data_IF_282499078249
#
_entry.id   IF_282499078249
#
_cell.length_a   1.000
_cell.length_b   1.000
_cell.length_c   1.000
_cell.angle_alpha   90.00
_cell.angle_beta   90.00
_cell.angle_gamma   90.00
#
_symmetry.space_group_name_H-M   'P 1'
#
loop_
_entity.id
_entity.type
_entity.pdbx_description
1 polymer ?
#
# COMPACT_ATOMS: atom_id res chain seq x y z
N UNK A 1 -10.07 40.41 -29.05
CA UNK A 1 -9.74 38.96 -28.98
C UNK A 1 -8.47 38.34 -28.62
N UNK A 2 -7.19 39.06 -28.35
CA UNK A 2 -6.03 38.33 -27.90
C UNK A 2 -6.11 37.71 -26.27
N UNK A 3 -6.98 38.38 -25.52
CA UNK A 3 -7.23 38.15 -24.23
C UNK A 3 -7.79 36.76 -23.70
N UNK A 4 -8.61 36.49 -24.34
CA UNK A 4 -9.27 35.07 -24.76
C UNK A 4 -8.19 33.80 -24.96
N UNK A 5 -7.91 34.57 -25.85
CA UNK A 5 -6.53 33.17 -26.36
C UNK A 5 -5.48 33.07 -25.64
N UNK A 6 -5.32 34.39 -25.02
CA UNK A 6 -3.70 34.42 -23.90
C UNK A 6 -4.42 33.30 -22.50
N UNK A 7 -5.66 33.47 -22.16
CA UNK A 7 -5.93 32.51 -20.74
C UNK A 7 -5.85 31.53 -21.64
N UNK A 8 -6.49 30.98 -22.34
CA UNK A 8 -6.33 29.37 -23.29
C UNK A 8 -4.70 29.20 -22.99
N UNK A 9 -4.13 29.56 -23.60
CA UNK A 9 -2.68 29.20 -24.23
C UNK A 9 -2.37 29.12 -22.42
N UNK A 10 -2.17 29.60 -21.23
CA UNK A 10 -1.64 29.81 -20.24
C UNK A 10 -2.22 28.37 -19.34
N UNK A 11 -3.85 28.40 -19.94
CA UNK A 11 -4.09 27.03 -19.02
C UNK A 11 -3.50 25.91 -19.76
N UNK A 12 -3.43 25.74 -20.99
CA UNK A 12 -2.65 24.27 -21.54
C UNK A 12 -1.03 24.35 -21.33
N UNK A 13 -0.50 25.53 -20.86
CA UNK A 13 1.16 25.66 -20.51
C UNK A 13 0.95 24.86 -18.84
N UNK A 14 -0.51 25.39 -18.16
CA UNK A 14 -0.48 25.10 -16.79
C UNK A 14 -0.60 23.21 -16.72
N UNK A 15 -1.34 22.90 -17.88
CA UNK A 15 -1.95 21.26 -17.35
C UNK A 15 -0.27 20.60 -18.51
N UNK A 16 0.55 21.33 -19.52
CA UNK A 16 1.20 20.68 -19.71
C UNK A 16 2.16 20.43 -18.72
N UNK A 17 2.87 21.47 -18.00
CA UNK A 17 4.10 21.84 -17.09
C UNK A 17 3.51 20.79 -15.99
N UNK A 18 2.28 20.65 -15.81
CA UNK A 18 1.92 19.84 -14.38
C UNK A 18 1.99 18.25 -14.85
N UNK A 19 1.73 17.77 -16.07
CA UNK A 19 2.00 16.82 -16.70
C UNK A 19 3.18 16.46 -16.68
N UNK A 20 3.66 17.12 -17.18
CA UNK A 20 5.50 16.74 -17.04
C UNK A 20 6.01 16.68 -15.33
N UNK A 21 5.36 17.44 -14.23
CA UNK A 21 6.09 17.17 -13.53
C UNK A 21 5.42 16.37 -12.59
N UNK A 22 4.46 15.20 -12.69
CA UNK A 22 3.67 14.43 -12.05
C UNK A 22 4.16 13.47 -12.68
N UNK A 23 4.75 12.06 -11.73
CA UNK A 23 4.88 10.68 -11.72
C UNK A 23 3.76 9.97 -12.31
N UNK A 24 2.48 10.43 -11.26
CA UNK A 24 1.23 9.87 -12.33
C UNK A 24 0.12 10.44 -12.15
N UNK A 25 -0.91 10.23 -13.11
CA UNK A 25 -1.89 10.57 -13.63
C UNK A 25 -3.33 9.81 -13.91
N UNK A 26 -4.26 10.26 -13.40
CA UNK A 26 -5.72 9.39 -13.45
C UNK A 26 -6.53 10.38 -13.80
N UNK A 27 -7.16 9.15 -14.79
CA UNK A 27 -8.26 10.44 -15.61
C UNK A 27 -9.59 9.27 -15.27
N UNK A 28 -10.61 10.24 -14.80
CA UNK A 28 -12.12 9.94 -14.16
C UNK A 28 -13.00 10.31 -14.98
N UNK A 29 -14.56 9.72 -14.84
CA UNK A 29 -15.85 10.35 -15.32
C UNK A 29 -16.11 10.72 -14.04
N UNK A 30 -16.29 12.19 -13.61
CA UNK A 30 -17.53 12.31 -12.63
C UNK A 30 -18.88 12.44 -12.52
N UNK A 31 -19.42 12.07 -14.06
CA UNK A 31 -20.70 12.34 -14.45
C UNK A 31 -21.84 11.27 -13.69
N UNK A 32 -22.72 12.57 -12.75
CA UNK A 32 -23.79 12.07 -11.94
C UNK A 32 -23.17 12.57 -10.34
N UNK A 33 -22.08 13.12 -10.66
CA UNK A 33 -21.67 13.21 -8.64
C UNK A 33 -22.16 14.55 -8.22
N UNK A 34 -22.47 14.65 -7.35
CA UNK A 34 -23.08 16.31 -6.58
C UNK A 34 -21.87 17.04 -5.95
N UNK A 35 -22.23 17.99 -6.07
CA UNK A 35 -20.98 18.45 -5.12
C UNK A 35 -20.38 18.43 -4.03
N UNK A 36 -21.16 17.61 -2.85
CA UNK A 36 -20.69 17.30 -1.71
C UNK A 36 -19.85 16.36 -1.71
N UNK A 37 -20.41 15.41 -2.82
CA UNK A 37 -19.69 14.35 -3.18
C UNK A 37 -18.29 14.98 -3.59
N UNK A 38 -18.12 15.38 -4.56
CA UNK A 38 -16.59 15.94 -5.73
C UNK A 38 -15.99 16.79 -4.51
N UNK A 39 -16.40 17.23 -3.44
CA UNK A 39 -15.32 18.01 -1.93
C UNK A 39 -15.15 17.11 -1.51
N UNK A 40 -15.84 16.32 -0.98
CA UNK A 40 -15.27 14.95 -0.03
C UNK A 40 -14.11 13.97 -0.66
N UNK A 41 -14.63 14.05 -2.17
CA UNK A 41 -13.22 13.00 -3.13
C UNK A 41 -12.02 14.21 -3.57
N UNK A 42 -12.10 15.36 -3.56
CA UNK A 42 -11.44 16.24 -2.97
C UNK A 42 -10.10 16.40 -2.19
N UNK A 43 -10.72 16.22 -0.94
CA UNK A 43 -10.40 16.04 0.37
C UNK A 43 -9.75 14.55 0.47
N UNK A 44 -10.40 13.20 0.05
CA UNK A 44 -9.67 12.35 0.52
C UNK A 44 -8.55 12.04 -0.37
N UNK A 45 -8.64 12.66 -1.97
CA UNK A 45 -7.12 12.58 -3.03
C UNK A 45 -6.34 13.87 -2.14
N UNK A 46 -6.48 14.73 -1.58
CA UNK A 46 -5.79 15.69 -1.03
C UNK A 46 -5.03 14.69 0.31
N UNK A 47 -5.99 14.62 1.23
CA UNK A 47 -4.90 13.57 2.27
C UNK A 47 -4.11 12.60 2.21
N UNK A 48 -4.19 12.12 0.70
CA UNK A 48 -3.79 10.84 -0.02
C UNK A 48 -2.09 11.09 -0.90
N UNK A 49 -2.22 12.69 -1.11
CA UNK A 49 -1.48 13.53 -1.78
C UNK A 49 -1.81 13.55 -3.16
N UNK A 50 -2.63 13.56 -3.68
CA UNK A 50 -3.43 14.22 -4.84
C UNK A 50 -4.66 15.17 -5.02
N UNK A 51 -3.75 15.96 -6.17
CA UNK A 51 -4.52 17.35 -6.73
C UNK A 51 -5.74 16.83 -7.69
N UNK A 52 -7.33 17.15 -7.81
CA UNK A 52 -8.12 16.35 -8.39
C UNK A 52 -8.72 18.12 -9.35
N UNK A 53 -8.42 18.27 -10.16
CA UNK A 53 -8.84 19.20 -11.16
C UNK A 53 -9.92 18.81 -12.36
N UNK A 54 -10.46 19.94 -12.89
CA UNK A 54 -11.62 19.82 -13.61
C UNK A 54 -11.16 20.51 -14.69
N UNK A 55 -10.53 20.24 -15.79
CA UNK A 55 -10.18 20.85 -17.11
C UNK A 55 -10.96 20.47 -18.32
N UNK A 56 -11.36 21.65 -19.37
CA UNK A 56 -12.01 21.26 -20.60
C UNK A 56 -10.74 20.40 -21.38
N UNK A 57 -11.30 19.32 -22.05
CA UNK A 57 -10.43 18.25 -23.18
C UNK A 57 -10.64 18.46 -24.05
N UNK A 58 -10.51 19.71 -24.61
CA UNK A 58 -9.42 20.22 -25.72
C UNK A 58 -8.71 20.95 -25.46
N UNK A 59 -8.51 21.48 -23.83
CA UNK A 59 -7.40 22.42 -23.68
C UNK A 59 -6.07 21.19 -23.08
N UNK A 60 -6.66 20.17 -22.59
CA UNK A 60 -5.67 18.99 -22.55
C UNK A 60 -5.19 18.19 -23.76
N UNK A 61 -6.10 17.85 -24.52
CA UNK A 61 -5.58 17.29 -25.82
C UNK A 61 -4.58 18.02 -26.67
N UNK A 62 -4.50 19.44 -26.51
CA UNK A 62 -3.54 20.40 -27.23
C UNK A 62 -2.17 20.51 -26.21
N UNK A 63 -2.37 19.72 -24.65
CA UNK A 63 -1.24 19.89 -24.22
C UNK A 63 -0.71 18.46 -24.16
N UNK A 64 -1.28 17.32 -24.30
CA UNK A 64 -1.21 15.78 -24.25
C UNK A 64 -0.42 15.70 -25.69
N UNK A 65 -1.05 16.68 -26.62
CA UNK A 65 0.01 16.61 -28.18
C UNK A 65 1.08 16.64 -28.18
N UNK A 66 0.97 18.64 -27.51
CA UNK A 66 2.89 19.21 -27.42
C UNK A 66 3.62 17.83 -26.42
N UNK A 67 3.31 16.77 -25.77
CA UNK A 67 3.82 15.79 -24.92
C UNK A 67 3.76 14.58 -25.42
N UNK A 68 3.75 14.34 -27.14
CA UNK A 68 3.70 13.40 -27.63
C UNK A 68 2.66 11.80 -26.85
N UNK A 69 2.55 12.29 -26.04
CA UNK A 69 1.24 11.25 -25.34
C UNK A 69 -0.01 11.21 -26.03
N UNK A 70 -0.50 9.48 -25.87
CA UNK A 70 -1.70 9.35 -26.84
C UNK A 70 -2.71 9.00 -25.67
N UNK A 71 -3.54 9.89 -25.08
CA UNK A 71 -4.63 9.97 -24.05
C UNK A 71 -5.97 10.49 -25.07
N UNK A 72 -5.37 10.55 -26.17
CA UNK A 72 -7.11 11.01 -27.08
C UNK A 72 -8.33 9.94 -26.63
N UNK A 73 -8.05 8.66 -26.45
CA UNK A 73 -9.44 7.82 -26.29
C UNK A 73 -9.52 8.28 -24.97
N UNK A 74 -9.28 8.33 -24.32
CA UNK A 74 -9.80 8.43 -23.12
C UNK A 74 -10.09 9.82 -22.13
N UNK A 75 -10.19 10.97 -22.94
CA UNK A 75 -10.66 12.43 -23.41
C UNK A 75 -11.45 12.59 -24.24
N UNK A 76 -13.08 11.63 -23.49
CA UNK A 76 -14.29 11.59 -24.29
C UNK A 76 -14.25 11.93 -22.88
N UNK A 77 -16.48 12.48 -23.28
CA UNK A 77 -17.17 12.93 -21.94
C UNK A 77 -16.47 13.77 -21.21
N UNK A 78 -17.03 14.07 -20.09
CA UNK A 78 -17.14 14.34 -19.22
C UNK A 78 -15.58 14.04 -18.14
N UNK A 79 -14.59 14.69 -17.98
CA UNK A 79 -13.41 14.11 -17.99
C UNK A 79 -12.56 15.07 -16.49
N UNK A 80 -12.58 14.39 -15.56
CA UNK A 80 -11.30 15.04 -14.42
C UNK A 80 -9.67 14.41 -14.32
N UNK A 81 -8.95 15.26 -14.21
CA UNK A 81 -7.70 14.73 -13.77
C UNK A 81 -7.09 15.33 -12.42
N UNK A 82 -7.11 13.53 -11.84
CA UNK A 82 -6.05 13.64 -10.60
C UNK A 82 -5.01 13.68 -11.04
N UNK A 83 -4.03 14.43 -10.26
CA UNK A 83 -2.22 14.40 -10.15
C UNK A 83 -2.10 13.91 -9.13
N UNK A 84 -0.80 13.15 -9.03
CA UNK A 84 0.26 12.92 -7.73
C UNK A 84 1.13 14.57 -7.71
N UNK A 85 0.47 14.70 -6.02
CA UNK A 85 1.72 15.86 -5.47
C UNK A 85 1.88 15.65 -4.26
N UNK A 86 2.47 16.80 -3.73
CA UNK A 86 2.88 16.72 -2.45
C UNK A 86 2.13 16.87 -1.35
N UNK A 87 2.50 15.82 -0.76
CA UNK A 87 1.25 15.90 0.39
C UNK A 87 0.73 17.02 1.27
N UNK A 88 0.67 17.75 2.33
CA UNK A 88 0.49 18.70 3.49
C UNK A 88 1.92 18.85 4.00
N UNK A 89 2.09 17.63 4.54
CA UNK A 89 3.49 17.02 4.98
C UNK A 89 4.68 17.01 4.31
N UNK A 90 4.85 17.60 3.32
CA UNK A 90 5.80 18.17 2.31
C UNK A 90 6.54 16.71 1.71
N UNK A 91 5.24 15.08 1.82
CA UNK A 91 6.40 14.49 1.02
C UNK A 91 5.41 14.07 0.22
N UNK A 92 6.23 13.39 -1.19
CA UNK A 92 5.53 12.74 -1.79
C UNK A 92 4.59 12.31 -2.39
N UNK A 93 3.05 12.65 -2.89
CA UNK A 93 2.08 11.88 -2.98
C UNK A 93 2.57 10.59 -3.91
N UNK A 94 1.72 9.65 -3.18
CA UNK A 94 2.00 8.16 -3.80
C UNK A 94 1.17 7.83 -4.91
N UNK A 95 1.04 7.22 -6.28
CA UNK A 95 0.15 6.59 -7.05
C UNK A 95 -0.75 5.72 -6.74
N UNK A 96 -0.24 4.85 -6.31
CA UNK A 96 -0.93 3.70 -5.30
C UNK A 96 -1.90 4.24 -4.21
N UNK A 97 -1.78 5.45 -3.35
CA UNK A 97 -2.29 5.99 -2.65
C UNK A 97 -3.59 6.39 -3.21
N UNK A 98 -3.18 7.65 -4.39
CA UNK A 98 -4.54 8.26 -5.17
C UNK A 98 -5.47 7.23 -5.95
N UNK A 99 -4.58 5.92 -6.47
CA UNK A 99 -5.81 4.87 -6.95
C UNK A 99 -6.33 4.30 -6.07
N UNK A 100 -5.96 4.01 -4.83
CA UNK A 100 -6.89 3.76 -3.84
C UNK A 100 -7.89 3.98 -3.20
N UNK A 101 -7.54 5.31 -2.90
CA UNK A 101 -8.65 6.52 -2.66
C UNK A 101 -9.85 6.65 -3.53
N UNK A 102 -9.31 6.75 -5.00
CA UNK A 102 -10.38 6.77 -6.29
C UNK A 102 -11.21 5.65 -6.22
N UNK A 103 -10.65 4.13 -6.00
CA UNK A 103 -11.16 2.94 -5.73
C UNK A 103 -12.68 2.95 -4.77
N UNK A 104 -11.60 3.08 -3.47
CA UNK A 104 -12.49 3.48 -2.08
C UNK A 104 -14.01 4.38 -2.27
N UNK A 105 -14.00 5.34 -2.91
CA UNK A 105 -14.88 6.63 -3.45
C UNK A 105 -15.41 5.72 -4.48
N UNK A 106 -15.15 5.08 -5.45
CA UNK A 106 -15.75 4.49 -6.40
C UNK A 106 -16.99 3.25 -6.05
N UNK A 107 -16.32 3.16 -4.89
CA UNK A 107 -17.19 1.76 -4.27
C UNK A 107 -17.98 1.97 -3.53
N UNK A 108 -18.17 3.36 -2.96
CA UNK A 108 -19.54 4.36 -2.66
C UNK A 108 -20.11 4.80 -3.39
N UNK A 109 -19.62 5.39 -4.50
CA UNK A 109 -20.51 6.09 -5.46
C UNK A 109 -20.18 5.46 -6.73
N UNK A 110 -20.87 5.04 -7.34
CA UNK A 110 -20.63 4.21 -8.87
C UNK A 110 -20.58 5.20 -10.14
N UNK A 111 -21.30 6.29 -9.32
CA UNK A 111 -21.05 7.73 -10.79
C UNK A 111 -19.80 8.06 -10.98
N UNK A 112 -18.81 7.84 -9.88
CA UNK A 112 -17.43 7.89 -10.90
C UNK A 112 -16.66 6.50 -11.06
N UNK A 113 -16.57 6.75 -12.80
CA UNK A 113 -15.91 5.86 -13.74
C UNK A 113 -14.21 6.02 -13.92
N UNK A 114 -13.66 5.18 -13.29
CA UNK A 114 -11.58 5.79 -13.73
C UNK A 114 -12.29 4.85 -15.37
N UNK A 115 -11.17 5.84 -15.99
CA UNK A 115 -11.40 5.69 -17.22
C UNK A 115 -9.74 5.13 -17.65
N UNK A 116 -8.70 5.20 -17.14
CA UNK A 116 -7.44 5.24 -17.48
C UNK A 116 -6.60 6.23 -16.82
N UNK A 117 -5.15 6.04 -17.19
CA UNK A 117 -4.09 7.01 -16.34
C UNK A 117 -2.63 6.84 -17.02
N UNK A 118 -2.05 7.57 -16.62
CA UNK A 118 -0.74 7.39 -17.22
C UNK A 118 0.46 7.56 -15.45
N UNK A 119 1.27 6.64 -16.15
CA UNK A 119 2.50 6.66 -15.04
C UNK A 119 3.81 6.45 -15.66
N UNK A 120 4.82 7.40 -15.43
CA UNK A 120 6.14 7.48 -15.71
C UNK A 120 6.03 7.50 -17.60
N UNK A 121 5.03 7.48 -17.93
CA UNK A 121 5.02 8.27 -19.56
C UNK A 121 4.09 6.78 -20.45
N UNK A 122 3.19 5.98 -19.58
CA UNK A 122 2.72 4.96 -19.88
C UNK A 122 1.86 5.11 -19.56
N UNK A 123 1.07 4.67 -20.55
CA UNK A 123 -0.41 4.56 -20.72
C UNK A 123 -1.13 3.56 -19.57
N UNK A 124 -1.69 3.38 -18.15
CA UNK A 124 -2.59 2.26 -17.79
C UNK A 124 -3.65 2.44 -18.21
N UNK A 125 -4.54 1.06 -18.42
CA UNK A 125 -5.74 0.58 -18.40
C UNK A 125 -6.64 0.54 -16.87
N UNK A 126 -7.94 0.74 -17.52
CA UNK A 126 -8.75 0.52 -15.90
C UNK A 126 -8.44 -0.74 -14.97
N UNK A 127 -8.24 -1.49 -15.55
CA UNK A 127 -7.36 -2.86 -14.67
C UNK A 127 -6.24 -2.77 -13.74
N UNK A 128 -5.18 -1.97 -14.80
CA UNK A 128 -4.46 -1.93 -13.96
C UNK A 128 -4.24 -0.86 -13.08
N UNK A 129 -4.89 0.42 -13.12
CA UNK A 129 -5.16 1.25 -11.94
C UNK A 129 -6.15 0.53 -10.62
N UNK A 130 -6.56 -0.47 -10.90
CA UNK A 130 -7.38 -1.38 -9.74
C UNK A 130 -6.34 -2.13 -9.46
N UNK A 131 -5.45 -2.88 -10.24
CA UNK A 131 -4.30 -3.94 -9.52
C UNK A 131 -3.28 -2.69 -8.81
N UNK A 132 -3.11 -1.22 -9.27
CA UNK A 132 -2.07 -0.27 -8.45
C UNK A 132 -3.01 0.18 -7.19
N UNK A 133 -4.07 -0.10 -6.83
CA UNK A 133 -4.72 0.57 -5.87
C UNK A 133 -5.16 -1.08 -4.91
N UNK A 134 -4.35 -1.76 -4.75
CA UNK A 134 -4.12 -3.35 -4.40
C UNK A 134 -3.01 -2.89 -3.56
N UNK A 135 -1.46 -2.23 -4.44
CA UNK A 135 -0.66 -2.38 -3.71
C UNK A 135 -0.28 -1.68 -2.38
N UNK A 136 0.38 -1.92 -1.40
CA UNK A 136 0.37 -1.53 -0.09
C UNK A 136 1.30 -0.11 -0.22
N UNK A 137 1.47 1.10 0.59
CA UNK A 137 2.54 1.97 0.42
C UNK A 137 3.58 1.87 0.21
N UNK A 138 4.23 3.08 -0.80
CA UNK A 138 5.87 2.70 -1.33
C UNK A 138 6.85 2.29 -0.03
N UNK A 139 6.51 2.84 1.35
CA UNK A 139 7.42 2.30 2.16
C UNK A 139 7.09 0.73 2.80
N UNK A 140 6.07 0.24 2.87
CA UNK A 140 6.12 -1.28 2.98
C UNK A 140 6.31 -2.04 1.39
N UNK A 141 6.57 -1.21 0.34
CA UNK A 141 6.60 -2.18 -0.53
C UNK A 141 8.19 -1.91 -0.29
N UNK A 142 8.94 -1.03 0.16
CA UNK A 142 10.62 -1.31 0.20
C UNK A 142 10.72 -1.65 1.42
N UNK A 143 9.90 -1.99 2.41
CA UNK A 143 10.58 -2.98 3.49
C UNK A 143 9.83 -4.51 3.13
N UNK A 144 9.38 -5.02 2.11
CA UNK A 144 9.01 -5.98 1.79
C UNK A 144 10.39 -6.67 0.93
N UNK A 145 10.70 -5.61 0.14
CA UNK A 145 12.05 -5.50 -0.47
C UNK A 145 13.20 -5.94 0.33
N UNK A 146 13.42 -5.27 1.25
CA UNK A 146 14.72 -5.42 2.10
C UNK A 146 14.43 -6.77 3.12
N UNK A 147 13.21 -7.05 3.29
CA UNK A 147 13.07 -8.17 4.29
C UNK A 147 13.05 -9.46 3.18
N UNK A 148 12.51 -9.36 1.81
CA UNK A 148 13.03 -10.36 1.06
C UNK A 148 14.20 -10.88 0.96
N UNK A 149 15.16 -9.81 0.73
CA UNK A 149 17.24 -9.98 0.84
C UNK A 149 17.30 -10.38 2.03
N UNK A 150 16.67 -9.88 3.17
CA UNK A 150 17.41 -10.34 4.55
C UNK A 150 16.75 -11.89 4.67
N UNK A 151 15.72 -12.26 4.51
CA UNK A 151 15.18 -13.55 4.48
C UNK A 151 15.98 -14.97 4.36
N UNK A 152 17.16 -14.99 3.47
CA UNK A 152 17.95 -15.94 3.37
C UNK A 152 19.08 -16.26 4.56
N UNK A 153 19.51 -14.49 4.64
CA UNK A 153 20.39 -14.32 5.83
C UNK A 153 19.67 -14.98 6.76
N UNK A 154 18.78 -14.72 7.52
CA UNK A 154 18.08 -14.86 8.80
C UNK A 154 17.89 -16.39 8.82
N UNK A 155 17.06 -17.22 7.87
CA UNK A 155 17.10 -18.48 7.74
C UNK A 155 18.43 -19.22 7.89
N UNK A 156 19.93 -19.17 6.86
CA UNK A 156 20.64 -19.61 7.30
C UNK A 156 21.04 -19.45 8.67
N UNK A 157 21.07 -18.45 9.52
CA UNK A 157 21.58 -17.63 11.20
C UNK A 157 20.39 -19.10 11.87
N UNK A 158 19.26 -18.98 11.71
CA UNK A 158 18.32 -19.49 11.93
C UNK A 158 18.54 -21.24 12.01
N UNK A 159 18.98 -21.82 10.97
CA UNK A 159 19.92 -22.79 10.73
C UNK A 159 20.73 -23.90 11.55
N UNK A 160 21.91 -22.55 11.27
CA UNK A 160 23.00 -22.51 12.23
C UNK A 160 22.85 -22.67 13.91
N UNK A 161 21.85 -21.99 14.41
CA UNK A 161 21.45 -22.08 15.79
C UNK A 161 20.42 -22.91 15.93
N UNK A 162 19.85 -23.99 15.23
CA UNK A 162 18.80 -24.89 15.59
C UNK A 162 19.70 -26.19 15.94
N UNK A 163 20.91 -26.30 15.76
CA UNK A 163 21.43 -27.70 16.26
C UNK A 163 22.01 -27.61 17.59
N UNK A 164 22.72 -26.05 18.40
CA UNK A 164 22.89 -26.12 19.75
C UNK A 164 21.29 -25.86 20.61
N UNK A 165 20.27 -25.47 19.68
CA UNK A 165 19.16 -25.37 20.32
C UNK A 165 18.13 -26.79 20.55
N UNK A 166 18.28 -27.26 19.45
CA UNK A 166 17.81 -28.82 19.76
C UNK A 166 18.59 -30.09 20.44
N UNK A 167 19.72 -30.03 20.29
CA UNK A 167 20.92 -30.21 21.60
C UNK A 167 19.77 -30.07 23.20
N UNK A 168 20.43 -28.97 23.15
CA UNK A 168 19.36 -28.32 24.55
C UNK A 168 18.45 -28.63 24.97
N UNK A 169 17.29 -28.93 23.94
CA UNK A 169 15.75 -29.31 24.23
C UNK A 169 16.19 -31.02 24.32
N UNK A 170 16.74 -31.99 23.92
CA UNK A 170 17.11 -33.31 24.03
C UNK A 170 17.73 -33.25 25.62
N UNK A 171 18.74 -32.55 25.52
CA UNK A 171 18.65 -32.24 27.16
C UNK A 171 18.14 -31.95 28.40
N UNK A 172 17.38 -31.22 27.67
CA UNK A 172 16.43 -30.69 28.89
C UNK A 172 15.05 -32.00 29.13
N UNK A 173 14.78 -32.53 28.04
CA UNK A 173 13.45 -33.84 28.23
C UNK A 173 14.14 -34.98 28.64
N UNK A 174 15.65 -35.33 29.09
CA UNK A 174 16.10 -36.52 29.64
C UNK A 174 16.39 -36.15 30.89
N UNK A 175 16.50 -34.56 31.28
CA UNK A 175 16.47 -34.28 32.41
C UNK A 175 14.84 -34.12 33.08
N UNK A 176 13.70 -33.82 32.63
CA UNK A 176 12.78 -34.33 32.82
C UNK A 176 11.87 -35.72 32.79
N UNK A 177 12.44 -36.40 31.89
CA UNK A 177 11.88 -37.87 32.24
C UNK A 177 13.12 -38.42 33.14
N UNK A 178 14.10 -38.36 33.44
CA UNK A 178 14.58 -38.35 35.10
C UNK A 178 14.28 -37.63 36.23
N UNK A 179 13.90 -36.69 36.08
CA UNK A 179 13.46 -35.83 37.46
C UNK A 179 11.66 -36.62 37.90
N UNK A 180 11.03 -37.37 36.95
CA UNK A 180 10.22 -37.99 36.54
C UNK A 180 9.97 -39.11 37.18
N UNK A 181 11.39 -40.02 36.56
CA UNK A 181 11.32 -41.41 36.91
C UNK A 181 11.78 -41.35 38.78
N UNK A 182 12.34 -40.77 39.20
CA UNK A 182 13.05 -40.13 40.50
C UNK A 182 12.06 -39.86 41.57
N UNK A 183 11.02 -39.23 40.75
CA UNK A 183 10.06 -38.62 41.98
C UNK A 183 9.08 -40.14 42.53
N UNK A 184 8.68 -41.21 42.06
CA UNK A 184 8.61 -42.06 42.83
C UNK A 184 8.97 -42.87 44.22
N UNK A 185 10.22 -42.89 43.55
CA UNK A 185 11.25 -43.56 45.08
C UNK A 185 11.46 -42.77 45.83
N UNK A 186 11.42 -41.88 45.70
CA UNK A 186 11.58 -40.58 47.11
C UNK A 186 10.36 -41.12 48.34
N UNK A 187 9.36 -40.83 47.34
CA UNK A 187 7.73 -40.88 48.22
C UNK A 187 7.63 -42.23 49.09
N UNK A 188 8.32 -43.04 48.47
CA UNK A 188 7.76 -44.71 48.39
C UNK A 188 9.40 -44.98 50.01
N UNK A 189 10.28 -44.27 49.97
CA UNK A 189 11.39 -44.50 50.95
C UNK A 189 11.03 -43.39 52.39
N UNK A 190 10.71 -42.41 51.86
CA UNK A 190 9.37 -41.61 52.75
C UNK A 190 8.44 -41.83 53.10
N UNK A 191 7.45 -43.14 52.81
CA UNK A 191 6.16 -43.97 53.23
C UNK A 191 7.01 -44.92 54.03
N UNK A 192 7.52 -45.61 53.66
CA UNK A 192 8.49 -46.92 54.48
C UNK A 192 9.64 -46.21 55.66
N UNK A 193 9.81 -45.39 55.99
CA UNK A 193 10.48 -44.69 57.21
C UNK A 193 9.49 -44.14 57.94
N UNK A 194 8.13 -43.54 57.66
CA UNK A 194 7.26 -43.18 58.53
C UNK A 194 5.87 -44.54 58.96
N UNK A 195 6.42 -45.79 58.19
CA UNK A 195 5.80 -46.99 58.69
C UNK A 195 6.28 -47.96 59.79
N UNK A 196 7.79 -47.86 59.49
CA UNK A 196 8.62 -47.89 60.29
C UNK A 196 8.95 -47.47 62.03
N UNK A 197 8.57 -45.79 61.82
CA UNK A 197 8.44 -44.78 63.22
C UNK A 197 7.35 -45.52 63.82
N UNK A 198 5.78 -45.59 63.51
CA UNK A 198 4.82 -46.60 63.85
C UNK A 198 4.64 -47.53 64.40
N UNK A 199 5.46 -48.22 64.05
CA UNK A 199 5.82 -49.93 64.78
C UNK A 199 6.50 -49.79 65.89
N UNK A 200 7.31 -49.24 66.18
CA UNK A 200 7.83 -49.32 67.54
C UNK A 200 7.62 -48.30 68.46
N UNK A 201 6.29 -47.39 68.73
CA UNK A 201 5.59 -46.95 69.27
C UNK A 201 4.80 -47.51 70.32
#
# INVERSE_FOLDING_TARGET
MGEVRNRKAAVVREVRDRIASTEALVLTEYRGLDVPALAELREALRAAGGEYKVYKNTLVRLAVHELNLDLEELLVGPTALAFVAEKPDGTKGDAAAIAKALKDFAKENDSLVVKGGLLEGELLSPEQIESLAKLPPREVLLAQIAGALAAPLQKFAGLLNALPQNMAYAIKALLDEKATDEAPVEKIEEAEEAEEAEEAE
#
